data_IF_305075120455
#
_entry.id   IF_305075120455
#
_cell.length_a   1.000
_cell.length_b   1.000
_cell.length_c   1.000
_cell.angle_alpha   90.00
_cell.angle_beta   90.00
_cell.angle_gamma   90.00
#
_symmetry.space_group_name_H-M   'P 1'
#
loop_
_entity.id
_entity.type
_entity.pdbx_description
1 polymer ?
#
# COMPACT_ATOMS: atom_id res chain seq x y z
N UNK A 1 -4.36 19.58 18.86
CA UNK A 1 -4.05 19.04 17.57
C UNK A 1 -4.90 18.42 16.68
N UNK A 2 -5.26 18.47 15.59
CA UNK A 2 -6.08 18.25 15.03
C UNK A 2 -6.23 16.28 14.86
N UNK A 3 -7.50 16.03 15.38
CA UNK A 3 -7.31 14.76 15.45
C UNK A 3 -8.07 14.12 14.48
N UNK A 4 -7.19 13.39 13.39
CA UNK A 4 -7.46 12.72 12.42
C UNK A 4 -8.25 11.61 12.77
N UNK A 5 -9.47 11.24 12.17
CA UNK A 5 -10.59 10.11 12.18
C UNK A 5 -9.97 8.99 10.82
N UNK A 6 -9.45 9.38 9.98
CA UNK A 6 -9.14 8.35 8.54
C UNK A 6 -8.21 9.25 8.21
N UNK A 7 -6.74 8.18 8.05
CA UNK A 7 -5.43 8.32 7.56
C UNK A 7 -5.85 7.83 5.64
N UNK A 8 -5.14 8.87 4.63
CA UNK A 8 -4.87 7.25 3.84
C UNK A 8 -3.34 7.65 3.13
N UNK A 9 -2.70 6.21 3.09
CA UNK A 9 -1.02 6.80 2.50
C UNK A 9 -1.02 5.80 1.48
N UNK A 10 -0.43 6.94 0.58
CA UNK A 10 -0.15 6.27 -0.97
C UNK A 10 1.17 5.40 -0.31
N UNK A 11 1.41 3.83 -1.34
CA UNK A 11 2.23 3.55 -1.21
C UNK A 11 2.60 2.68 -2.41
N UNK A 12 4.09 3.41 -2.64
CA UNK A 12 4.88 2.40 -3.83
C UNK A 12 5.52 1.62 -3.67
N UNK A 13 5.88 1.29 -2.17
CA UNK A 13 7.52 0.64 -2.02
C UNK A 13 8.68 1.42 -1.82
N UNK A 14 8.82 2.86 -2.46
CA UNK A 14 10.03 3.84 -1.57
C UNK A 14 10.38 3.60 -0.35
N UNK A 15 11.21 3.93 -0.24
CA UNK A 15 11.82 4.26 1.44
C UNK A 15 11.06 5.38 1.70
N UNK A 16 10.84 6.40 1.39
CA UNK A 16 9.83 7.12 1.59
C UNK A 16 8.65 7.29 1.98
N UNK A 17 7.77 6.30 1.42
CA UNK A 17 6.65 5.74 1.32
C UNK A 17 6.47 4.70 2.40
N UNK A 18 7.52 3.98 2.79
CA UNK A 18 7.86 3.14 4.22
C UNK A 18 7.91 3.84 4.93
N UNK A 19 8.85 5.12 5.04
CA UNK A 19 8.27 5.96 5.91
C UNK A 19 7.38 6.59 6.66
N UNK A 20 6.38 7.37 5.37
CA UNK A 20 5.48 7.95 5.81
C UNK A 20 4.28 6.99 6.14
N UNK A 21 4.13 5.46 6.08
CA UNK A 21 3.29 4.41 6.98
C UNK A 21 3.49 4.61 8.09
N UNK A 22 4.82 4.53 8.41
CA UNK A 22 5.50 4.69 9.65
C UNK A 22 4.84 5.22 10.39
N UNK A 23 5.20 6.76 9.94
CA UNK A 23 4.50 8.19 11.08
C UNK A 23 3.10 8.03 10.82
N UNK A 24 2.16 7.90 9.97
CA UNK A 24 1.02 7.31 9.61
C UNK A 24 0.44 6.07 10.72
N UNK A 25 0.94 5.27 11.15
CA UNK A 25 1.44 4.59 12.28
C UNK A 25 1.60 4.56 13.16
N UNK A 26 2.47 5.86 13.94
CA UNK A 26 2.01 6.07 14.91
C UNK A 26 1.16 7.25 15.14
N UNK A 27 0.48 8.27 14.15
CA UNK A 27 -0.20 9.14 14.41
C UNK A 27 -1.69 8.32 14.91
N UNK A 28 -1.98 7.48 13.97
CA UNK A 28 -3.43 6.57 14.03
C UNK A 28 -3.08 5.93 15.23
N UNK A 29 -2.39 5.59 15.77
CA UNK A 29 -2.29 5.02 17.30
C UNK A 29 -2.85 5.99 18.63
N UNK A 30 -2.35 7.28 18.16
CA UNK A 30 -2.48 8.66 19.31
C UNK A 30 -3.68 9.01 19.11
N UNK A 31 -4.09 9.26 17.66
CA UNK A 31 -5.19 9.68 17.46
C UNK A 31 -6.67 9.10 17.28
N UNK A 32 -6.64 7.16 17.57
CA UNK A 32 -7.40 6.43 17.30
C UNK A 32 -8.15 6.55 15.63
N UNK A 33 -7.58 6.82 14.88
CA UNK A 33 -7.62 6.86 13.36
C UNK A 33 -7.87 5.26 12.72
N UNK A 34 -8.34 5.15 11.77
CA UNK A 34 -7.80 4.34 10.63
C UNK A 34 -6.86 4.75 9.49
N UNK A 35 -6.10 3.56 8.85
CA UNK A 35 -5.21 3.88 8.49
C UNK A 35 -6.02 2.56 6.59
N UNK A 36 -5.69 3.27 5.87
CA UNK A 36 -6.13 3.08 4.41
C UNK A 36 -5.03 2.90 3.63
N UNK A 37 -4.37 1.93 3.04
CA UNK A 37 -3.26 1.80 2.22
C UNK A 37 -3.47 1.51 1.02
N UNK A 38 -3.56 2.38 -0.09
CA UNK A 38 -3.16 2.18 -1.01
C UNK A 38 -2.34 2.03 -2.28
N UNK A 39 -2.08 1.74 -3.48
CA UNK A 39 -0.98 1.74 -3.95
C UNK A 39 -1.81 2.04 -5.83
N UNK A 40 -0.92 2.75 -6.52
CA UNK A 40 -1.26 3.05 -8.03
C UNK A 40 -0.56 2.24 -8.75
N UNK A 41 -1.26 1.49 -9.35
CA UNK A 41 -0.50 0.70 -10.57
C UNK A 41 -0.06 1.57 -12.12
N UNK A 42 0.55 1.69 -12.93
CA UNK A 42 0.89 2.35 -13.75
C UNK A 42 0.13 2.23 -14.78
N UNK A 43 -0.59 3.16 -16.08
CA UNK A 43 -1.13 2.29 -16.88
C UNK A 43 -0.14 1.40 -17.75
N UNK A 44 -0.22 0.58 -18.07
CA UNK A 44 0.07 -0.60 -19.27
C UNK A 44 0.24 -0.55 -20.95
N UNK A 45 1.21 0.62 -20.79
CA UNK A 45 0.93 0.84 -22.50
C UNK A 45 1.83 0.30 -22.98
N UNK A 46 2.28 -1.21 -22.73
CA UNK A 46 3.05 -2.26 -23.73
C UNK A 46 2.55 -3.14 -24.90
N UNK A 47 2.96 -3.38 -26.04
CA UNK A 47 2.29 -4.49 -26.95
C UNK A 47 2.03 -5.33 -25.58
N UNK A 48 1.38 -6.18 -25.15
CA UNK A 48 1.05 -6.93 -24.78
C UNK A 48 1.27 -8.24 -25.38
N UNK A 49 2.57 -8.66 -25.53
CA UNK A 49 3.33 -9.60 -25.25
C UNK A 49 2.85 -10.58 -24.23
N UNK A 50 1.14 -11.07 -24.54
CA UNK A 50 0.47 -11.89 -24.09
C UNK A 50 0.62 -13.03 -25.03
N UNK A 51 1.26 -13.51 -25.75
CA UNK A 51 1.32 -14.96 -26.54
C UNK A 51 2.70 -15.23 -25.61
N UNK A 52 1.97 -16.55 -24.70
CA UNK A 52 2.42 -17.10 -23.50
C UNK A 52 2.15 -17.37 -22.04
N UNK A 53 1.57 -15.85 -21.54
CA UNK A 53 0.88 -15.36 -20.68
C UNK A 53 0.11 -15.82 -20.20
N UNK A 54 -0.05 -17.07 -19.10
CA UNK A 54 -1.24 -17.58 -18.84
C UNK A 54 -2.34 -16.54 -18.13
N UNK A 55 -2.05 -16.11 -17.04
CA UNK A 55 -2.75 -15.45 -15.79
C UNK A 55 -2.63 -14.07 -16.37
N UNK A 56 -3.09 -12.58 -17.16
CA UNK A 56 -3.06 -11.19 -17.31
C UNK A 56 -3.03 -10.78 -15.80
N UNK A 57 -4.23 -11.14 -15.38
CA UNK A 57 -4.82 -10.48 -13.97
C UNK A 57 -3.90 -10.87 -13.30
N UNK A 58 -2.79 -11.72 -13.03
CA UNK A 58 -1.61 -11.84 -12.42
C UNK A 58 -0.35 -11.05 -12.45
N UNK A 59 -0.28 -10.74 -13.63
CA UNK A 59 0.67 -9.89 -14.28
C UNK A 59 0.85 -8.30 -14.16
N UNK A 60 -0.33 -7.99 -13.85
CA UNK A 60 -0.86 -6.94 -13.63
C UNK A 60 -1.26 -5.84 -12.42
N UNK A 61 -1.92 -7.13 -11.67
CA UNK A 61 -2.29 -7.13 -10.52
C UNK A 61 -0.73 -7.61 -9.52
N UNK A 62 -0.07 -8.47 -9.95
CA UNK A 62 0.92 -9.02 -8.35
C UNK A 62 1.92 -8.06 -8.15
N UNK A 63 2.40 -7.37 -8.54
CA UNK A 63 2.97 -5.99 -8.28
C UNK A 63 2.45 -4.97 -7.02
N UNK A 64 1.59 -4.75 -7.35
CA UNK A 64 0.31 -4.22 -6.57
C UNK A 64 -0.24 -4.69 -4.87
N UNK A 65 -0.33 -6.19 -5.14
CA UNK A 65 -0.33 -6.83 -3.83
C UNK A 65 0.79 -7.36 -3.55
N UNK A 66 2.16 -7.70 -4.13
CA UNK A 66 3.13 -7.45 -3.50
C UNK A 66 3.69 -5.90 -2.53
N UNK A 67 3.41 -4.87 -3.34
CA UNK A 67 3.31 -3.63 -2.39
C UNK A 67 2.40 -3.54 -1.32
N UNK A 68 1.24 -3.98 -1.29
CA UNK A 68 0.23 -3.85 -0.15
C UNK A 68 0.88 -4.81 1.10
N UNK A 69 1.02 -6.57 0.47
CA UNK A 69 1.90 -7.42 1.71
C UNK A 69 3.01 -6.64 2.26
N UNK A 70 3.91 -5.77 1.74
CA UNK A 70 4.76 -5.63 2.45
C UNK A 70 4.62 -4.30 3.27
N UNK A 71 3.69 -3.54 2.38
CA UNK A 71 2.80 -2.42 3.33
C UNK A 71 2.33 -3.20 4.84
N UNK A 72 1.76 -4.46 4.76
CA UNK A 72 1.23 -4.93 6.09
C UNK A 72 1.33 -5.22 6.73
N UNK A 73 3.13 -5.80 6.39
CA UNK A 73 3.92 -6.14 7.29
C UNK A 73 4.83 -5.19 7.89
N UNK A 74 4.78 -3.89 7.63
CA UNK A 74 5.04 -2.55 7.91
C UNK A 74 4.15 -2.20 9.13
N UNK A 75 2.82 -2.08 9.16
CA UNK A 75 1.59 -2.39 10.34
C UNK A 75 1.59 -3.30 10.82
N UNK A 76 1.99 -4.43 10.73
CA UNK A 76 1.53 -5.47 11.78
C UNK A 76 3.13 -5.63 13.03
N UNK A 77 3.98 -4.67 12.09
CA UNK A 77 5.70 -4.30 13.26
C UNK A 77 4.91 -3.26 13.92
N UNK A 78 4.21 -2.28 13.29
CA UNK A 78 3.61 -1.07 14.05
C UNK A 78 2.66 -1.59 15.18
N UNK A 79 2.17 -2.98 15.55
CA UNK A 79 0.75 -3.14 15.74
C UNK A 79 -0.02 -1.84 15.51
N UNK A 80 -0.25 -2.10 14.05
CA UNK A 80 -1.22 -0.89 14.12
C UNK A 80 -2.13 -1.81 12.70
N UNK A 81 -3.66 -1.95 12.70
CA UNK A 81 -4.63 -2.45 11.71
C UNK A 81 -4.47 -1.57 10.72
N UNK A 82 -4.71 -2.00 9.23
CA UNK A 82 -4.11 -1.29 8.22
C UNK A 82 -5.36 -1.98 7.43
N UNK A 83 -6.10 -1.01 6.31
CA UNK A 83 -7.11 -1.10 5.31
C UNK A 83 -5.80 -1.47 3.85
N UNK A 84 -5.66 -2.85 3.18
CA UNK A 84 -5.46 -2.53 1.46
C UNK A 84 -6.08 -2.71 0.64
#
# INVERSE_FOLDING_TARGET
>A
MANYRKILVAYDGSASARNALAVASQLAKEDKSWIKVLTVLPDYKGDLELVGISNIKETIDGPGKKLLTEAQEIADHEDVHILT
#
